data_IF_406896679963
#
_entry.id   IF_406896679963
#
_cell.length_a   1.000
_cell.length_b   1.000
_cell.length_c   1.000
_cell.angle_alpha   90.00
_cell.angle_beta   90.00
_cell.angle_gamma   90.00
#
_symmetry.space_group_name_H-M   'P 1'
#
loop_
_entity.id
_entity.type
_entity.pdbx_description
1 polymer ?
#
# COMPACT_ATOMS: atom_id res chain seq x y z
N UNK A 1 3.69 3.65 -9.02
CA UNK A 1 3.31 2.02 -8.53
C UNK A 1 4.13 2.05 -7.35
N UNK A 2 3.84 1.68 -6.05
CA UNK A 2 4.51 1.42 -4.80
C UNK A 2 5.49 0.03 -5.08
N UNK A 3 6.29 0.18 -4.07
CA UNK A 3 7.17 -0.84 -4.08
C UNK A 3 6.60 -2.47 -3.79
N UNK A 4 6.08 -1.91 -2.94
CA UNK A 4 5.38 -3.56 -2.72
C UNK A 4 4.69 -4.30 -4.23
N UNK A 5 3.71 -3.51 -4.84
CA UNK A 5 3.54 -4.04 -5.72
C UNK A 5 4.06 -4.51 -6.99
N UNK A 6 5.38 -4.05 -6.88
CA UNK A 6 6.76 -4.12 -7.88
C UNK A 6 7.30 -5.82 -7.38
N UNK A 7 7.58 -5.96 -6.48
CA UNK A 7 8.25 -7.01 -5.92
C UNK A 7 7.10 -8.26 -5.71
N UNK A 8 5.95 -7.89 -5.63
CA UNK A 8 4.86 -8.91 -6.02
C UNK A 8 4.68 -9.26 -7.67
N UNK A 9 4.48 -8.60 -8.57
CA UNK A 9 4.87 -8.52 -9.72
C UNK A 9 5.89 -9.37 -10.52
N UNK A 10 7.53 -9.10 -9.97
CA UNK A 10 8.43 -9.22 -9.80
C UNK A 10 8.80 -11.31 -9.75
N UNK A 11 7.88 -11.37 -8.58
CA UNK A 11 7.80 -12.64 -7.66
C UNK A 11 6.96 -13.63 -8.94
N UNK A 12 5.64 -13.31 -9.28
CA UNK A 12 4.62 -13.67 -10.31
C UNK A 12 5.24 -13.65 -11.48
N UNK A 13 5.84 -13.04 -12.34
CA UNK A 13 6.81 -12.93 -13.29
C UNK A 13 7.70 -14.15 -13.43
N UNK A 14 8.44 -14.46 -12.65
CA UNK A 14 9.28 -15.07 -12.31
C UNK A 14 8.84 -17.02 -11.90
N UNK A 15 8.05 -16.91 -11.33
CA UNK A 15 7.61 -18.36 -9.95
C UNK A 15 6.41 -18.73 -10.90
N UNK A 16 5.11 -17.66 -10.90
CA UNK A 16 3.67 -18.66 -11.74
C UNK A 16 3.76 -17.86 -13.37
N UNK A 17 4.52 -17.29 -13.45
CA UNK A 17 4.68 -17.20 -15.31
C UNK A 17 5.75 -17.93 -15.89
N UNK A 18 7.09 -17.70 -15.57
CA UNK A 18 8.73 -18.02 -15.70
C UNK A 18 9.09 -17.62 -16.72
N UNK A 19 8.62 -16.14 -17.10
CA UNK A 19 9.11 -15.18 -18.28
C UNK A 19 9.19 -14.03 -17.76
N UNK A 20 9.08 -13.33 -18.89
CA UNK A 20 9.31 -11.85 -18.94
C UNK A 20 7.80 -11.08 -19.17
N UNK A 21 7.26 -10.23 -18.43
CA UNK A 21 5.85 -9.81 -18.54
C UNK A 21 5.54 -8.53 -18.30
N UNK A 22 5.22 -7.94 -19.43
CA UNK A 22 4.95 -6.50 -19.23
C UNK A 22 3.69 -6.61 -18.49
N UNK A 23 3.86 -5.85 -16.97
CA UNK A 23 2.40 -5.85 -16.50
C UNK A 23 1.70 -4.60 -16.99
N UNK A 24 -0.18 -4.94 -17.43
CA UNK A 24 -0.50 -3.56 -17.75
C UNK A 24 -0.97 -2.97 -16.59
N UNK A 25 -1.03 -1.63 -16.85
CA UNK A 25 -2.35 -0.78 -16.19
C UNK A 25 -3.45 -1.22 -16.24
N UNK A 26 -3.85 -1.16 -14.64
CA UNK A 26 -5.04 -1.81 -14.05
C UNK A 26 -5.79 -0.72 -13.95
N UNK A 27 -7.12 -0.76 -14.40
CA UNK A 27 -7.80 0.68 -13.73
C UNK A 27 -9.60 0.11 -12.87
N UNK A 28 -10.19 0.90 -12.09
CA UNK A 28 -10.94 0.33 -11.80
C UNK A 28 -11.52 -1.21 -11.53
N UNK A 29 -10.21 -2.03 -11.11
CA UNK A 29 -10.23 -3.64 -10.79
C UNK A 29 -10.27 -4.25 -12.57
N UNK A 30 -9.87 -3.50 -13.39
CA UNK A 30 -10.11 -4.39 -14.57
C UNK A 30 -8.72 -3.74 -15.34
N UNK A 31 -8.27 -4.66 -16.42
CA UNK A 31 -7.51 -4.29 -17.47
C UNK A 31 -7.79 -3.27 -18.64
N UNK A 32 -7.15 -2.33 -18.44
CA UNK A 32 -7.43 -0.97 -19.54
C UNK A 32 -6.80 -0.73 -20.87
N UNK A 33 -4.91 -1.13 -21.07
CA UNK A 33 -4.43 -1.54 -22.28
C UNK A 33 -3.61 -2.44 -22.56
N UNK A 34 -3.70 -3.05 -24.36
CA UNK A 34 -2.76 -3.88 -24.48
C UNK A 34 -3.15 -5.11 -25.17
N UNK A 35 -2.78 -5.66 -26.35
CA UNK A 35 -3.24 -6.99 -27.08
C UNK A 35 -2.48 -8.12 -26.14
N UNK A 36 -2.65 -8.69 -24.83
CA UNK A 36 -2.31 -9.95 -24.41
C UNK A 36 -3.13 -10.67 -25.46
N UNK A 37 -2.79 -11.17 -26.56
CA UNK A 37 -3.48 -12.50 -27.29
C UNK A 37 -3.21 -13.67 -26.57
N UNK A 38 -2.28 -14.23 -25.22
CA UNK A 38 -2.53 -15.11 -24.64
C UNK A 38 -3.76 -15.04 -23.77
N UNK A 39 -5.26 -15.59 -23.66
CA UNK A 39 -5.81 -15.94 -23.19
C UNK A 39 -6.03 -16.60 -21.54
N UNK A 40 -5.16 -17.38 -21.39
CA UNK A 40 -4.45 -18.21 -20.40
C UNK A 40 -3.18 -17.21 -19.57
N UNK A 41 -2.53 -16.14 -19.82
CA UNK A 41 -1.93 -15.42 -19.71
C UNK A 41 -2.72 -14.05 -19.13
N UNK A 42 -4.13 -14.14 -19.02
CA UNK A 42 -4.60 -12.82 -19.60
C UNK A 42 -5.53 -12.77 -18.32
N UNK A 43 -5.85 -14.48 -17.92
CA UNK A 43 -6.99 -14.95 -17.06
C UNK A 43 -5.83 -14.99 -15.64
N UNK A 44 -4.88 -15.51 -15.58
CA UNK A 44 -3.64 -15.46 -14.91
C UNK A 44 -3.32 -13.87 -13.95
N UNK A 45 -2.93 -12.83 -14.97
CA UNK A 45 -2.86 -11.69 -14.61
C UNK A 45 -3.96 -10.99 -14.00
N UNK A 46 -4.96 -11.36 -14.42
CA UNK A 46 -6.49 -10.72 -13.76
C UNK A 46 -6.75 -11.27 -12.16
N UNK A 47 -6.66 -12.66 -12.11
CA UNK A 47 -6.70 -13.33 -10.97
C UNK A 47 -5.33 -12.84 -9.81
N UNK A 48 -4.14 -12.25 -10.31
CA UNK A 48 -3.19 -12.38 -9.59
C UNK A 48 -3.38 -11.01 -9.03
N UNK A 49 -3.91 -9.49 -9.95
CA UNK A 49 -4.10 -8.43 -9.51
C UNK A 49 -5.55 -8.36 -8.52
N UNK A 50 -6.21 -9.33 -8.81
CA UNK A 50 -7.75 -9.28 -7.84
C UNK A 50 -7.30 -10.18 -6.42
N UNK A 51 -6.41 -10.82 -6.40
CA UNK A 51 -5.45 -11.77 -5.41
C UNK A 51 -4.74 -10.36 -4.71
N UNK A 52 -4.28 -9.63 -5.11
CA UNK A 52 -3.47 -8.70 -4.63
C UNK A 52 -3.85 -7.90 -4.18
N UNK A 53 -5.18 -7.59 -4.82
CA UNK A 53 -5.79 -6.31 -4.01
C UNK A 53 -6.24 -6.84 -2.82
N UNK A 54 -7.47 -8.18 -2.99
CA UNK A 54 -8.33 -8.84 -1.72
C UNK A 54 -7.51 -8.56 -0.80
N UNK A 55 -6.38 -9.56 -0.51
CA UNK A 55 -5.15 -9.63 0.47
C UNK A 55 -5.24 -8.33 0.85
N UNK A 56 -4.32 -7.34 0.20
CA UNK A 56 -4.40 -6.25 0.94
C UNK A 56 -5.79 -5.28 1.84
N UNK A 57 -6.81 -5.52 0.85
CA UNK A 57 -8.01 -4.93 1.32
C UNK A 57 -8.34 -5.73 2.94
N UNK A 58 -7.87 -7.01 2.79
CA UNK A 58 -8.50 -7.84 3.98
C UNK A 58 -7.30 -7.13 5.57
N UNK A 59 -6.68 -6.42 5.25
CA UNK A 59 -5.17 -6.00 6.36
C UNK A 59 -5.55 -4.33 6.69
N UNK A 60 -6.19 -4.98 7.99
CA UNK A 60 -6.46 -3.64 9.08
C UNK A 60 -5.43 -3.15 9.76
N UNK A 61 -4.64 -2.10 9.84
CA UNK A 61 -3.27 -1.58 11.07
C UNK A 61 -4.19 -0.75 11.94
N UNK A 62 -4.17 -0.86 13.32
CA UNK A 62 -4.36 -0.02 14.34
C UNK A 62 -2.89 1.05 14.27
N UNK A 63 -2.96 2.28 14.10
CA UNK A 63 -1.91 2.89 14.48
C UNK A 63 -2.01 3.58 16.26
N UNK A 64 -0.83 3.70 16.83
CA UNK A 64 -1.06 4.93 17.98
C UNK A 64 -1.74 5.72 18.08
N UNK A 65 -2.59 5.85 19.12
CA UNK A 65 -3.50 7.11 19.29
C UNK A 65 -2.64 8.10 18.95
N UNK A 66 -3.05 9.53 18.31
CA UNK A 66 -2.14 11.02 18.63
C UNK A 66 -1.93 11.63 19.59
N UNK A 67 -1.40 11.83 20.39
CA UNK A 67 -1.25 12.96 21.52
C UNK A 67 -1.84 14.39 21.64
N UNK A 68 -3.15 14.30 21.96
CA UNK A 68 -3.62 15.80 22.17
C UNK A 68 -2.61 16.88 22.88
N UNK A 69 -2.65 17.51 22.07
CA UNK A 69 -1.83 19.06 22.10
C UNK A 69 -2.64 20.25 21.98
N UNK A 70 -3.39 20.63 22.26
CA UNK A 70 -4.59 21.18 22.08
C UNK A 70 -4.70 22.11 23.54
N UNK A 71 -4.18 21.62 24.74
CA UNK A 71 -3.85 23.05 25.90
C UNK A 71 -2.76 23.37 25.87
N UNK A 72 -3.36 24.64 26.38
CA UNK A 72 -1.47 25.86 26.61
C UNK A 72 -1.06 25.53 28.44
N UNK A 73 -1.61 23.90 29.16
CA UNK A 73 -1.24 24.18 29.75
C UNK A 73 0.31 22.89 30.22
N UNK A 74 0.83 22.78 29.05
CA UNK A 74 2.29 22.39 28.78
C UNK A 74 3.55 23.23 29.55
N UNK A 75 3.80 22.81 31.07
CA UNK A 75 4.58 23.92 31.58
C UNK A 75 5.80 23.23 30.76
N UNK A 76 6.61 24.26 29.38
CA UNK A 76 7.39 23.89 28.77
C UNK A 76 8.88 23.00 29.46
N UNK A 77 9.35 21.98 29.23
CA UNK A 77 10.62 21.22 29.99
C UNK A 77 11.49 21.24 28.59
N UNK A 78 11.76 22.09 27.90
CA UNK A 78 13.23 22.60 26.96
C UNK A 78 13.63 21.56 26.13
N UNK A 79 12.31 20.62 25.45
CA UNK A 79 12.02 19.64 24.54
C UNK A 79 11.15 19.88 23.53
N UNK A 80 10.63 21.16 23.19
CA UNK A 80 9.40 21.68 22.85
C UNK A 80 8.78 20.90 21.41
N UNK A 81 9.50 19.64 21.00
CA UNK A 81 9.12 19.37 19.84
C UNK A 81 8.65 17.36 19.92
N UNK A 82 8.79 17.15 20.62
CA UNK A 82 8.72 15.69 20.66
C UNK A 82 6.86 15.46 20.57
N UNK A 83 5.84 15.49 21.16
CA UNK A 83 4.77 15.33 20.25
C UNK A 83 4.22 15.36 19.50
N UNK A 84 4.40 16.62 19.03
CA UNK A 84 4.58 17.12 17.58
C UNK A 84 5.32 16.39 16.69
N UNK A 85 6.50 15.82 16.84
CA UNK A 85 7.06 14.62 16.33
C UNK A 85 6.77 13.83 16.52
N UNK A 86 6.33 13.28 17.32
CA UNK A 86 5.47 11.54 17.39
C UNK A 86 4.12 11.65 16.37
N UNK A 87 3.71 12.51 16.34
CA UNK A 87 2.23 13.10 15.51
C UNK A 87 2.25 12.74 14.19
N UNK A 88 3.32 13.40 14.24
CA UNK A 88 3.78 13.65 12.30
C UNK A 88 4.50 12.35 12.28
N UNK A 89 5.07 11.66 13.32
CA UNK A 89 5.95 10.57 12.58
C UNK A 89 4.06 9.07 12.62
N UNK A 90 3.47 9.30 13.30
CA UNK A 90 2.15 8.54 13.07
C UNK A 90 1.51 8.84 11.96
N UNK A 91 1.58 10.17 11.83
CA UNK A 91 0.61 10.62 9.99
C UNK A 91 1.57 9.81 8.96
N UNK A 92 2.83 10.16 8.84
CA UNK A 92 3.91 9.61 8.11
C UNK A 92 3.62 8.37 7.59
N UNK A 93 3.61 7.50 9.05
CA UNK A 93 3.36 5.84 8.66
C UNK A 93 2.09 5.18 8.33
N UNK A 94 0.57 6.24 8.46
CA UNK A 94 -0.52 5.99 8.31
C UNK A 94 -0.19 6.33 6.57
N UNK A 95 0.56 6.99 6.07
CA UNK A 95 0.66 7.63 4.70
C UNK A 95 1.11 6.36 3.92
N UNK A 96 2.34 6.64 4.31
CA UNK A 96 3.22 4.75 4.00
C UNK A 96 2.52 3.70 3.86
N UNK A 97 1.55 3.34 4.60
CA UNK A 97 1.04 2.13 4.79
C UNK A 97 -0.18 1.97 3.86
N UNK A 98 -1.29 3.35 3.73
CA UNK A 98 -1.66 3.41 2.92
C UNK A 98 -1.26 3.71 1.37
N UNK A 99 0.05 4.03 1.13
CA UNK A 99 0.41 4.25 -0.23
C UNK A 99 0.60 2.39 -0.76
N UNK A 100 1.32 1.93 0.09
CA UNK A 100 1.19 0.05 0.16
C UNK A 100 -0.58 -0.23 0.17
N UNK A 101 -0.99 0.14 -0.31
CA UNK A 101 -2.30 -0.61 -0.23
C UNK A 101 -3.15 -1.24 0.61
N UNK A 102 -2.40 -0.73 1.88
CA UNK A 102 -3.40 -1.32 3.40
C UNK A 102 -4.19 -0.01 3.66
N UNK A 103 -5.06 -1.13 4.40
CA UNK A 103 -5.70 -0.24 5.14
C UNK A 103 -5.75 0.35 6.67
N UNK A 104 -5.63 1.94 6.94
CA UNK A 104 -5.57 2.09 8.64
C UNK A 104 -6.63 2.41 9.12
N UNK A 105 -6.67 1.79 10.23
CA UNK A 105 -7.51 2.50 11.06
C UNK A 105 -8.02 3.95 11.09
N UNK A 106 -9.31 4.67 11.21
CA UNK A 106 -9.37 5.98 11.51
C UNK A 106 -9.25 5.96 13.35
#
# INVERSE_FOLDING_TARGET
MDESRKQFQSWFADEIVGADVEFPEFEDGEYVAGEIYDEKLYVMLQAMYMAWTASRAAIEIELPAKNDISGDDHPIPDLVDWDDGRNAGIQECAEAIRAAGIKVKE
#
